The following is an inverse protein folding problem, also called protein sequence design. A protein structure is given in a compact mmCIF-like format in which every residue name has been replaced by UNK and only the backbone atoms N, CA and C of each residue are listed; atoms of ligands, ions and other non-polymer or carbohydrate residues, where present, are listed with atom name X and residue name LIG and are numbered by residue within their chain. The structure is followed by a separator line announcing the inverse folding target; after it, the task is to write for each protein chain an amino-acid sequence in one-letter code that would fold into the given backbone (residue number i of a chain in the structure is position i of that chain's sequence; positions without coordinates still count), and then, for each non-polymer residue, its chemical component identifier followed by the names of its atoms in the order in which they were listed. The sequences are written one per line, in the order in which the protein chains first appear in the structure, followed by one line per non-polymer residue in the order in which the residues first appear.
data_IF_413468636055
#
_entry.id   IF_413468636055
#
_cell.length_a   1.000
_cell.length_b   1.000
_cell.length_c   1.000
_cell.angle_alpha   90.00
_cell.angle_beta   90.00
_cell.angle_gamma   90.00
#
_symmetry.space_group_name_H-M   'P 1'
#
loop_
_entity.id
_entity.type
_entity.pdbx_description
1 polymer ?
#
# COMPACT_ATOMS: atom_id res chain seq x y z
N UNK A 1 8.53 1.55 6.49
CA UNK A 1 7.86 2.77 5.69
C UNK A 1 7.11 2.46 4.32
N UNK A 2 5.85 3.28 4.41
CA UNK A 2 5.01 3.81 3.07
C UNK A 2 5.33 3.39 1.87
N UNK A 3 6.71 3.52 1.60
CA UNK A 3 7.09 3.75 0.53
C UNK A 3 7.22 2.20 -0.33
N UNK A 4 7.79 1.43 0.89
CA UNK A 4 8.18 0.04 0.86
C UNK A 4 7.01 -0.68 0.52
N UNK A 5 6.01 -0.63 1.64
CA UNK A 5 4.55 -1.30 0.94
C UNK A 5 4.05 -0.93 -0.21
N UNK A 6 4.42 0.00 -0.81
CA UNK A 6 3.80 0.78 -2.26
C UNK A 6 4.62 -0.18 -3.13
N UNK A 7 6.01 -0.10 -3.24
CA UNK A 7 6.62 -0.16 -3.94
C UNK A 7 7.01 -1.95 -4.09
N UNK A 8 6.74 -2.71 -2.99
CA UNK A 8 6.36 -4.33 -2.49
C UNK A 8 5.33 -4.89 -3.30
N UNK A 9 3.86 -4.04 -3.21
CA UNK A 9 2.75 -4.36 -3.59
C UNK A 9 2.64 -3.95 -4.70
N UNK A 10 3.39 -3.20 -5.74
CA UNK A 10 3.22 -2.82 -6.98
C UNK A 10 4.12 -4.27 -7.81
N UNK A 11 4.99 -4.42 -7.13
CA UNK A 11 6.73 -4.94 -7.96
C UNK A 11 5.17 -6.69 -7.90
N UNK A 12 5.16 -7.06 -6.92
CA UNK A 12 4.17 -8.22 -6.48
C UNK A 12 3.19 -8.47 -7.34
N UNK A 13 2.20 -7.26 -7.70
CA UNK A 13 0.76 -7.28 -8.61
C UNK A 13 1.67 -6.99 -10.22
N UNK A 14 3.11 -6.67 -10.46
CA UNK A 14 3.35 -6.51 -12.18
C UNK A 14 3.95 -7.86 -12.45
N UNK A 15 4.36 -8.47 -11.16
CA UNK A 15 4.78 -9.45 -11.82
C UNK A 15 4.15 -11.22 -11.87
N UNK A 16 2.94 -10.77 -10.58
CA UNK A 16 1.67 -11.87 -10.55
C UNK A 16 1.09 -11.93 -12.60
N UNK A 17 1.59 -10.93 -12.77
CA UNK A 17 -0.30 -10.13 -13.31
C UNK A 17 0.46 -10.37 -15.15
N UNK A 18 2.01 -9.83 -15.06
CA UNK A 18 2.70 -10.19 -16.25
C UNK A 18 3.47 -11.55 -16.14
N UNK A 19 3.18 -12.29 -15.31
CA UNK A 19 4.26 -13.44 -15.47
C UNK A 19 3.39 -14.82 -16.51
N UNK A 20 2.30 -14.55 -16.70
CA UNK A 20 1.73 -15.63 -17.50
C UNK A 20 1.53 -15.04 -18.76
N UNK A 21 1.80 -13.35 -19.29
CA UNK A 21 1.95 -13.22 -20.57
C UNK A 21 3.39 -13.54 -21.34
N UNK A 22 4.49 -13.41 -20.39
CA UNK A 22 5.72 -13.57 -20.20
C UNK A 22 5.87 -15.22 -20.77
N UNK A 23 4.96 -16.42 -20.32
CA UNK A 23 4.55 -17.42 -20.53
C UNK A 23 3.50 -18.09 -21.71
N UNK A 24 3.32 -16.39 -22.55
CA UNK A 24 2.72 -16.79 -23.70
C UNK A 24 1.47 -17.62 -23.43
N UNK A 25 0.63 -17.02 -22.50
CA UNK A 25 -0.79 -17.03 -22.05
C UNK A 25 -1.57 -15.26 -22.03
N UNK A 26 -2.64 -15.55 -21.64
CA UNK A 26 -3.26 -14.33 -21.14
C UNK A 26 -2.69 -13.70 -19.91
N UNK A 27 -2.80 -12.44 -20.22
CA UNK A 27 -2.12 -11.77 -18.68
C UNK A 27 -3.39 -11.82 -17.70
N UNK A 28 -3.30 -12.14 -16.22
CA UNK A 28 -4.06 -12.14 -15.52
C UNK A 28 -4.77 -13.46 -15.55
N UNK A 29 -4.46 -14.15 -15.88
CA UNK A 29 -4.77 -15.69 -16.55
C UNK A 29 -4.38 -16.40 -14.74
N UNK A 30 -5.30 -16.77 -14.25
CA UNK A 30 -4.46 -17.57 -13.00
C UNK A 30 -4.80 -19.26 -13.88
N UNK A 31 -3.44 -20.02 -13.20
CA UNK A 31 -3.19 -21.23 -13.70
C UNK A 31 -4.62 -21.92 -12.91
N UNK A 32 -5.28 -22.18 -13.29
CA UNK A 32 -6.10 -23.64 -12.88
C UNK A 32 -5.79 -24.84 -12.55
N UNK A 33 -4.93 -25.06 -11.58
CA UNK A 33 -4.41 -25.92 -11.31
C UNK A 33 -5.88 -26.36 -10.48
N UNK A 34 -6.55 -27.56 -11.26
CA UNK A 34 -7.42 -28.49 -11.05
C UNK A 34 -6.86 -29.48 -9.65
N UNK A 35 -6.56 -29.02 -8.25
CA UNK A 35 -6.44 -29.80 -7.34
C UNK A 35 -7.87 -30.90 -7.25
N UNK A 36 -7.70 -31.48 -8.30
CA UNK A 36 -8.92 -32.75 -8.55
C UNK A 36 -9.13 -33.32 -7.14
N UNK A 37 -9.88 -33.48 -6.36
CA UNK A 37 -10.06 -34.23 -5.10
C UNK A 37 -9.46 -33.75 -3.73
N UNK A 38 -9.82 -32.66 -2.86
CA UNK A 38 -10.18 -32.17 -1.67
C UNK A 38 -11.83 -32.35 -1.21
N UNK A 39 -11.66 -34.01 -0.31
CA UNK A 39 -12.93 -34.67 0.08
C UNK A 39 -13.82 -33.89 1.00
N UNK A 40 -13.11 -32.77 1.40
CA UNK A 40 -14.37 -31.76 2.55
C UNK A 40 -14.59 -30.52 1.99
N UNK A 41 -13.67 -29.86 0.67
CA UNK A 41 -14.06 -28.44 0.35
C UNK A 41 -14.21 -28.08 -1.17
N UNK A 42 -14.10 -29.23 -1.99
CA UNK A 42 -14.45 -28.92 -3.34
C UNK A 42 -13.22 -28.89 -4.04
N UNK A 43 -13.56 -28.30 -5.51
CA UNK A 43 -12.37 -27.92 -6.22
C UNK A 43 -11.77 -26.31 -5.56
N UNK A 44 -10.76 -26.15 -4.97
CA UNK A 44 -9.95 -24.83 -4.25
C UNK A 44 -8.93 -24.61 -5.66
N UNK A 45 -9.66 -23.61 -6.25
CA UNK A 45 -9.21 -23.14 -7.62
C UNK A 45 -8.01 -22.18 -6.32
N UNK A 46 -6.57 -22.51 -6.02
CA UNK A 46 -5.62 -21.77 -6.39
C UNK A 46 -5.47 -20.42 -7.45
N UNK A 47 -5.72 -19.78 -7.49
CA UNK A 47 -5.48 -19.09 -8.54
C UNK A 47 -4.47 -17.76 -8.29
N UNK A 48 -3.75 -17.97 -9.45
CA UNK A 48 -2.35 -16.64 -8.89
C UNK A 48 -2.80 -15.22 -8.64
N UNK A 49 -4.00 -14.80 -8.97
CA UNK A 49 -4.98 -13.86 -9.31
C UNK A 49 -5.31 -13.90 -7.44
N UNK A 50 -4.83 -14.67 -6.68
CA UNK A 50 -5.38 -13.77 -5.44
C UNK A 50 -3.58 -13.34 -5.17
N UNK A 51 -2.65 -13.59 -5.44
CA UNK A 51 -1.07 -12.87 -5.11
C UNK A 51 -1.50 -11.33 -5.79
N UNK A 52 -2.37 -11.33 -6.92
CA UNK A 52 -2.60 -10.20 -7.74
C UNK A 52 -3.04 -9.07 -6.67
N UNK A 53 -3.92 -9.79 -6.53
CA UNK A 53 -4.79 -8.98 -4.93
C UNK A 53 -4.34 -8.44 -4.19
N UNK A 54 -3.28 -8.99 -3.51
CA UNK A 54 -2.42 -9.03 -2.54
C UNK A 54 -2.07 -7.78 -3.11
N UNK A 55 -1.08 -7.78 -4.04
CA UNK A 55 -0.27 -7.08 -4.41
C UNK A 55 -0.94 -5.78 -4.45
N UNK A 56 -2.04 -5.14 -4.93
CA UNK A 56 -2.68 -4.52 -5.44
C UNK A 56 -3.53 -4.00 -3.89
N UNK A 57 -3.55 -4.67 -2.70
CA UNK A 57 -3.97 -4.48 -1.38
C UNK A 57 -2.54 -3.72 -0.67
N UNK A 58 -1.74 -4.73 -0.64
CA UNK A 58 -0.27 -3.98 -0.54
C UNK A 58 -0.07 -2.28 -0.87
N UNK A 59 -0.24 -2.41 -2.50
CA UNK A 59 -0.09 -1.44 -2.69
C UNK A 59 -0.64 0.23 -2.33
N UNK A 60 -2.30 -0.27 -2.45
CA UNK A 60 -3.11 0.56 -1.98
C UNK A 60 -2.91 1.22 -0.59
N UNK A 61 -2.47 0.34 0.72
CA UNK A 61 -2.21 0.84 2.06
C UNK A 61 -1.46 1.52 1.49
N UNK A 62 0.12 0.99 1.43
CA UNK A 62 1.12 1.94 1.29
C UNK A 62 1.18 3.57 0.60
N UNK A 63 0.19 3.78 -0.18
CA UNK A 63 -0.09 4.56 -0.87
C UNK A 63 -1.33 5.65 0.08
N UNK A 64 -2.20 4.89 0.59
CA UNK A 64 -3.03 5.45 1.42
C UNK A 64 -2.26 5.85 2.83
N UNK A 65 -1.41 5.17 3.54
CA UNK A 65 -0.06 5.51 4.29
C UNK A 65 0.79 6.89 4.44
N UNK A 66 1.12 6.85 2.77
CA UNK A 66 2.16 7.90 2.23
C UNK A 66 1.06 9.09 2.43
N UNK A 67 -0.10 9.10 1.91
CA UNK A 67 -0.91 9.97 1.95
C UNK A 67 -1.05 10.89 3.38
N UNK A 68 -1.41 9.90 3.83
CA UNK A 68 -2.23 10.45 5.20
C UNK A 68 -0.60 10.61 5.91
N UNK A 69 0.51 10.31 6.09
CA UNK A 69 1.89 10.63 6.77
C UNK A 69 2.27 12.47 5.90
N UNK A 70 1.47 12.37 4.76
CA UNK A 70 2.31 13.62 3.91
C UNK A 70 1.25 14.71 4.47
N UNK A 71 -0.11 14.42 4.84
CA UNK A 71 -0.97 15.14 5.19
C UNK A 71 -0.71 15.47 6.77
N UNK A 72 -0.34 14.79 7.72
CA UNK A 72 0.06 14.79 9.16
C UNK A 72 1.04 15.49 9.20
N UNK A 73 1.56 15.72 8.71
CA UNK A 73 3.04 16.54 8.50
C UNK A 73 2.96 18.39 7.65
N UNK A 74 1.70 18.02 7.43
CA UNK A 74 1.02 19.70 7.22
C UNK A 74 0.50 20.34 8.20
N UNK A 75 0.25 19.36 9.29
CA UNK A 75 -0.79 20.04 10.36
C UNK A 75 -0.22 20.64 11.79
N UNK A 76 1.47 20.69 11.59
CA UNK A 76 1.89 20.76 12.99
C UNK A 76 2.29 22.13 13.37
N UNK A 77 1.64 22.10 15.11
CA UNK A 77 1.25 23.75 15.43
C UNK A 77 2.18 24.34 15.10
N UNK A 78 1.91 25.78 15.17
CA UNK A 78 2.83 26.72 14.62
C UNK A 78 3.23 26.98 16.26
N UNK A 79 4.61 27.59 15.67
CA UNK A 79 5.57 27.78 17.16
C UNK A 79 4.81 29.18 17.85
N UNK A 80 4.40 28.74 19.12
CA UNK A 80 3.87 29.50 20.15
C UNK A 80 5.06 30.81 20.32
N UNK A 81 4.31 31.76 19.21
CA UNK A 81 5.29 33.02 20.16
C UNK A 81 5.05 33.34 21.16
N UNK A 82 6.14 33.00 22.00
CA UNK A 82 5.87 33.68 23.55
C UNK A 82 6.06 34.89 23.62
N UNK A 83 5.49 35.87 23.59
CA UNK A 83 5.43 37.56 23.66
C UNK A 83 6.71 37.98 25.04
N UNK A 84 7.32 37.89 24.71
CA UNK A 84 8.54 38.38 25.25
C UNK A 84 8.03 39.95 25.52
N UNK A 85 7.12 39.97 27.04
CA UNK A 85 7.16 41.04 27.64
C UNK A 85 7.64 42.47 27.24
N UNK A 86 7.00 43.60 26.72
CA UNK A 86 7.31 44.66 26.40
C UNK A 86 7.80 45.25 27.90
N UNK A 87 9.45 45.24 27.77
CA UNK A 87 10.26 46.33 28.36
C UNK A 87 10.04 47.70 28.19
N UNK A 88 9.05 48.41 28.61
CA UNK A 88 8.01 49.25 28.31
C UNK A 88 7.89 50.26 29.05
N UNK A 89 7.32 49.68 30.39
CA UNK A 89 6.57 50.30 31.52
C UNK A 89 7.93 50.50 32.72
N UNK A 90 9.49 51.11 32.42
CA UNK A 90 10.07 51.45 33.47
C UNK A 90 10.06 53.31 33.79
N UNK A 91 9.73 53.97 32.44
CA UNK A 91 9.29 55.41 31.98
C UNK A 91 8.19 56.20 32.61
N UNK A 92 6.54 55.98 33.17
CA UNK A 92 6.32 56.19 33.50
C UNK A 92 5.89 56.25 35.07
#
# INVERSE_FOLDING_TARGET
DPGLLAGGGLALAAGTGLVPALLGAEPLSGVLVEAHHLPLIGTLKFSTTLFFDMGVYLLVIGVALKLLSALGTNLAPAPRRTRTPAEGDLTR
#
